data_IF_884468879683
#
_entry.id   IF_884468879683
#
_cell.length_a   1.000
_cell.length_b   1.000
_cell.length_c   1.000
_cell.angle_alpha   90.00
_cell.angle_beta   90.00
_cell.angle_gamma   90.00
#
_symmetry.space_group_name_H-M   'P 1'
#
loop_
_entity.id
_entity.type
_entity.pdbx_description
1 polymer ?
#
# COMPACT_ATOMS: atom_id res chain seq x y z
N UNK A 1 7.01 -24.88 13.50
CA UNK A 1 6.74 -24.86 12.07
C UNK A 1 5.56 -23.42 11.79
N UNK A 2 5.22 -22.91 13.21
CA UNK A 2 4.14 -21.72 12.91
C UNK A 2 5.10 -20.35 12.76
N UNK A 3 6.30 -20.67 12.92
CA UNK A 3 6.88 -19.13 13.37
C UNK A 3 7.06 -18.40 11.95
N UNK A 4 7.79 -19.07 11.21
CA UNK A 4 8.27 -18.84 9.84
C UNK A 4 7.10 -18.06 9.04
N UNK A 5 6.26 -18.94 8.77
CA UNK A 5 4.67 -18.53 7.84
C UNK A 5 4.65 -17.16 8.43
N UNK A 6 4.39 -16.94 9.43
CA UNK A 6 4.09 -15.67 10.25
C UNK A 6 5.13 -14.44 10.19
N UNK A 7 6.13 -14.90 9.84
CA UNK A 7 7.00 -13.61 9.37
C UNK A 7 6.91 -13.62 8.14
N UNK A 8 6.98 -14.88 7.62
CA UNK A 8 6.88 -14.61 6.08
C UNK A 8 5.70 -13.56 5.42
N UNK A 9 4.33 -13.18 6.06
CA UNK A 9 3.26 -12.77 6.25
C UNK A 9 3.76 -11.18 6.38
N UNK A 10 4.15 -10.74 7.36
CA UNK A 10 4.83 -9.40 8.01
C UNK A 10 5.28 -9.06 6.53
N UNK A 11 6.24 -9.80 6.31
CA UNK A 11 7.31 -9.50 5.21
C UNK A 11 6.54 -8.94 4.12
N UNK A 12 5.85 -10.01 3.64
CA UNK A 12 4.88 -9.61 2.39
C UNK A 12 4.31 -8.06 2.32
N UNK A 13 3.70 -7.87 3.72
CA UNK A 13 2.68 -6.89 3.95
C UNK A 13 3.54 -5.25 4.15
N UNK A 14 5.03 -5.66 4.49
CA UNK A 14 6.23 -4.38 4.22
C UNK A 14 6.53 -4.43 2.98
N UNK A 15 6.93 -5.40 2.23
CA UNK A 15 6.53 -5.27 0.80
C UNK A 15 5.66 -4.60 -0.18
N UNK A 16 4.93 -4.78 0.35
CA UNK A 16 3.85 -4.50 -0.54
C UNK A 16 3.21 -3.18 -0.12
N UNK A 17 3.61 -2.88 1.04
CA UNK A 17 3.25 -1.65 1.91
C UNK A 17 4.51 -0.22 1.14
N UNK A 18 6.02 -0.85 0.71
CA UNK A 18 6.87 -0.47 0.19
C UNK A 18 6.57 -0.14 -1.29
N UNK A 19 6.35 -0.92 -1.74
CA UNK A 19 5.63 -0.84 -3.58
C UNK A 19 4.48 -0.02 -3.42
N UNK A 20 3.38 0.09 -3.02
CA UNK A 20 2.15 1.33 -2.64
C UNK A 20 3.25 2.55 -2.66
N UNK A 21 4.18 3.00 -1.34
CA UNK A 21 5.21 4.06 -1.23
C UNK A 21 5.86 4.56 -2.58
N UNK A 22 6.62 3.51 -2.99
CA UNK A 22 7.27 3.93 -4.39
C UNK A 22 6.18 4.19 -5.32
N UNK A 23 4.60 3.63 -5.54
CA UNK A 23 4.05 3.99 -6.18
C UNK A 23 3.01 5.60 -5.97
N UNK A 24 3.05 5.80 -4.88
CA UNK A 24 2.71 7.45 -4.85
C UNK A 24 3.79 8.41 -4.96
N UNK A 25 5.03 8.44 -4.95
CA UNK A 25 6.33 8.75 -4.85
C UNK A 25 6.09 8.71 -6.52
N UNK A 26 6.36 7.78 -7.40
CA UNK A 26 6.26 8.15 -8.58
C UNK A 26 5.57 8.98 -9.43
N UNK A 27 3.95 8.77 -8.36
CA UNK A 27 2.74 9.67 -8.60
C UNK A 27 3.19 10.80 -8.86
N UNK A 28 4.14 11.30 -7.27
CA UNK A 28 4.37 12.45 -7.10
C UNK A 28 5.54 13.37 -8.40
N UNK A 29 6.31 12.80 -8.26
CA UNK A 29 7.44 12.62 -9.19
C UNK A 29 7.24 12.89 -10.35
N UNK A 30 5.70 12.46 -11.42
CA UNK A 30 5.36 12.50 -12.25
C UNK A 30 4.43 13.93 -13.05
N UNK A 31 4.23 14.79 -11.63
CA UNK A 31 3.09 15.62 -11.65
C UNK A 31 1.98 15.28 -12.39
N UNK A 32 1.29 13.88 -12.50
CA UNK A 32 0.48 13.50 -12.95
C UNK A 32 -0.81 13.59 -11.57
N UNK A 33 -0.63 13.35 -10.21
CA UNK A 33 -0.98 13.08 -9.66
C UNK A 33 -1.29 14.93 -9.00
N UNK A 34 -2.55 15.65 -8.66
CA UNK A 34 -2.49 16.80 -7.98
C UNK A 34 -2.23 16.43 -6.24
N UNK A 35 -1.94 17.43 -5.30
CA UNK A 35 -1.54 17.14 -3.96
C UNK A 35 -2.88 16.54 -3.59
N UNK A 36 -3.92 16.89 -3.65
CA UNK A 36 -5.29 16.02 -2.95
C UNK A 36 -5.02 14.23 -3.30
N UNK A 37 -4.37 13.69 -4.47
CA UNK A 37 -4.52 12.74 -4.71
C UNK A 37 -3.72 11.88 -3.85
N UNK A 38 -2.14 12.04 -4.07
CA UNK A 38 -1.18 11.78 -2.72
C UNK A 38 -1.52 11.76 -1.63
N UNK A 39 -2.20 12.58 -1.01
CA UNK A 39 -2.67 12.67 0.44
C UNK A 39 -4.06 11.35 0.34
N UNK A 40 -4.76 11.31 -0.41
CA UNK A 40 -5.83 10.33 -0.23
C UNK A 40 -5.55 8.87 -0.53
N UNK A 41 -4.34 8.92 -1.12
CA UNK A 41 -3.77 7.25 -1.10
C UNK A 41 -2.78 6.83 -0.31
N UNK A 42 -1.87 7.89 0.27
CA UNK A 42 -1.22 7.93 2.03
C UNK A 42 -2.10 7.73 3.04
N UNK A 43 -3.52 8.12 2.83
CA UNK A 43 -4.47 7.93 3.84
C UNK A 43 -5.10 6.70 3.56
N UNK A 44 -4.71 6.15 2.49
CA UNK A 44 -5.65 4.35 2.79
C UNK A 44 -3.89 3.25 2.55
N UNK A 45 -2.60 4.00 2.83
CA UNK A 45 -1.66 3.12 2.41
C UNK A 45 -1.46 2.71 3.54
N UNK A 46 -0.85 4.14 4.26
CA UNK A 46 -0.49 3.68 6.01
C UNK A 46 -1.33 3.27 6.72
N UNK A 47 -2.81 3.11 7.08
CA UNK A 47 -3.51 2.29 7.70
C UNK A 47 -3.39 0.89 7.24
N UNK A 48 -3.77 0.29 6.20
CA UNK A 48 -4.10 -0.74 5.52
C UNK A 48 -2.56 -1.66 5.89
N UNK A 49 -1.43 -0.97 5.26
CA UNK A 49 -0.41 -1.51 5.43
C UNK A 49 -0.01 -1.57 6.95
N UNK A 50 -0.20 -0.84 7.96
CA UNK A 50 -0.41 -1.05 9.73
C UNK A 50 -1.46 -2.45 9.95
N UNK A 51 -2.57 -2.22 9.38
CA UNK A 51 -3.23 -3.20 9.40
C UNK A 51 -2.63 -4.39 8.59
N UNK A 52 -2.47 -5.05 7.76
CA UNK A 52 -1.69 -6.13 7.83
C UNK A 52 -0.36 -6.67 8.64
N UNK A 53 0.21 -5.71 8.68
CA UNK A 53 1.46 -6.00 10.28
C UNK A 53 0.63 -6.52 11.27
N UNK A 54 -0.24 -5.72 11.66
CA UNK A 54 -1.09 -6.05 13.12
C UNK A 54 -2.18 -7.53 13.09
N UNK A 55 -2.63 -7.65 12.01
CA UNK A 55 -3.57 -8.96 11.42
C UNK A 55 -2.42 -9.96 10.93
N UNK A 56 -1.13 -9.47 11.01
CA UNK A 56 -0.10 -10.71 10.30
C UNK A 56 -0.70 -11.19 8.79
N UNK A 57 -0.86 -10.52 8.37
CA UNK A 57 -1.64 -11.39 6.81
C UNK A 57 -1.31 -9.72 6.24
N UNK A 58 -1.35 -10.69 4.82
CA UNK A 58 -0.77 -9.86 3.33
C UNK A 58 -2.02 -8.98 3.04
N UNK A 59 -3.17 -9.83 3.14
CA UNK A 59 -4.34 -9.07 2.71
C UNK A 59 -4.43 -7.81 2.87
N UNK A 60 -4.97 -7.12 3.73
CA UNK A 60 -5.12 -5.90 3.95
C UNK A 60 -3.67 -4.58 2.97
N UNK A 61 -2.62 -5.23 3.27
CA UNK A 61 -1.66 -4.52 2.09
C UNK A 61 -1.83 -4.45 0.37
N UNK A 62 -2.30 -5.89 0.42
CA UNK A 62 -2.89 -6.36 -1.16
C UNK A 62 -4.17 -5.44 -1.44
N UNK A 63 -5.01 -5.14 -0.69
CA UNK A 63 -5.77 -4.53 -0.69
C UNK A 63 -5.59 -3.07 -1.01
N UNK A 64 -4.88 -2.56 -0.38
CA UNK A 64 -4.30 -1.17 -0.34
C UNK A 64 -3.64 -0.62 -1.79
N UNK A 65 -2.77 -1.95 -2.17
CA UNK A 65 -2.26 -1.98 -3.61
C UNK A 65 -3.90 -1.71 -4.61
N UNK A 66 -4.68 -2.66 -4.62
CA UNK A 66 -5.66 -2.81 -5.40
C UNK A 66 -6.61 -1.14 -5.32
N UNK A 67 -7.01 -0.50 -4.23
CA UNK A 67 -7.47 0.62 -4.16
C UNK A 67 -6.04 1.98 -4.47
N UNK A 68 -5.29 1.85 -4.22
CA UNK A 68 -4.21 2.72 -4.73
C UNK A 68 -4.30 2.69 -6.37
N UNK A 69 -4.33 1.77 -7.14
CA UNK A 69 -4.86 1.43 -8.88
C UNK A 69 -5.71 1.83 -9.11
N UNK A 70 -7.34 1.39 -8.23
CA UNK A 70 -8.04 2.06 -8.61
C UNK A 70 -7.99 3.92 -8.61
N UNK A 71 -7.43 4.13 -7.53
CA UNK A 71 -7.33 6.10 -7.77
C UNK A 71 -6.71 6.41 -8.12
N UNK A 72 -5.77 5.62 -8.93
CA UNK A 72 -4.84 5.99 -9.89
C UNK A 72 -5.97 6.14 -11.65
N UNK A 73 -6.50 5.12 -11.61
CA UNK A 73 -7.14 4.65 -12.86
C UNK A 73 -8.45 5.44 -13.23
N UNK A 74 -9.21 6.18 -11.63
CA UNK A 74 -10.57 6.69 -11.64
C UNK A 74 -10.08 8.17 -11.75
N UNK A 75 -8.70 8.78 -11.87
CA UNK A 75 -8.17 9.52 -11.72
C UNK A 75 -7.27 10.42 -12.95
N UNK A 76 -6.95 9.52 -13.64
CA UNK A 76 -6.19 9.67 -14.87
C UNK A 76 -7.49 9.38 -16.10
#
# INVERSE_FOLDING_TARGET
MSSQRRNWNVWLTLLFGALGLIHVFSMSASAVAELPHILAALTVLIPLTMFGIVLRSPWPAALALILLGVINITLT
#
